data_IF_725899697965
#
_entry.id   IF_725899697965
#
_cell.length_a   1.000
_cell.length_b   1.000
_cell.length_c   1.000
_cell.angle_alpha   90.00
_cell.angle_beta   90.00
_cell.angle_gamma   90.00
#
_symmetry.space_group_name_H-M   'P 1'
#
loop_
_entity.id
_entity.type
_entity.pdbx_description
1 polymer ?
#
# COMPACT_ATOMS: atom_id res chain seq x y z
N UNK A 1 14.04 -42.37 24.06
CA UNK A 1 14.88 -40.98 23.93
C UNK A 1 14.68 -40.21 22.66
N UNK A 2 12.92 -39.88 22.80
CA UNK A 2 12.62 -39.45 21.50
C UNK A 2 11.67 -37.99 22.08
N UNK A 3 12.15 -37.52 22.60
CA UNK A 3 11.14 -36.48 23.48
C UNK A 3 12.20 -34.82 23.86
N UNK A 4 13.49 -34.81 22.66
CA UNK A 4 14.12 -33.39 22.93
C UNK A 4 14.47 -33.19 21.97
N UNK A 5 13.94 -33.34 20.63
CA UNK A 5 14.77 -32.62 19.95
C UNK A 5 13.61 -31.75 18.65
N UNK A 6 12.17 -31.28 19.10
CA UNK A 6 11.07 -30.85 19.05
C UNK A 6 10.98 -29.44 19.20
N UNK A 7 11.96 -29.21 20.24
CA UNK A 7 11.46 -27.55 20.64
C UNK A 7 12.64 -26.35 20.22
N UNK A 8 13.23 -26.76 19.51
CA UNK A 8 14.58 -25.93 18.80
C UNK A 8 14.26 -25.06 17.72
N UNK A 9 13.04 -25.76 16.66
CA UNK A 9 12.74 -25.31 15.23
C UNK A 9 11.89 -23.86 15.39
N UNK A 10 10.96 -23.46 16.16
CA UNK A 10 10.46 -22.37 16.18
C UNK A 10 10.85 -21.08 15.84
N UNK A 11 11.96 -20.68 16.42
CA UNK A 11 12.59 -19.57 16.49
C UNK A 11 13.54 -18.76 15.46
N UNK A 12 13.69 -20.16 14.66
CA UNK A 12 14.51 -19.78 12.85
C UNK A 12 13.24 -19.03 12.08
N UNK A 13 12.09 -19.44 11.90
CA UNK A 13 11.19 -18.87 11.15
C UNK A 13 10.79 -17.80 11.67
N UNK A 14 10.71 -17.01 13.22
CA UNK A 14 10.40 -15.49 12.94
C UNK A 14 11.53 -14.72 12.61
N UNK A 15 12.74 -14.82 12.12
CA UNK A 15 13.75 -14.00 12.04
C UNK A 15 13.78 -13.83 10.48
N UNK A 16 12.95 -14.35 9.65
CA UNK A 16 12.73 -14.17 8.18
C UNK A 16 11.77 -12.89 7.63
N UNK A 17 10.56 -12.43 8.67
CA UNK A 17 9.62 -11.84 8.03
C UNK A 17 10.01 -10.32 8.66
N UNK A 18 11.38 -9.70 8.84
CA UNK A 18 11.54 -8.24 9.08
C UNK A 18 12.19 -7.11 8.18
N UNK A 19 12.52 -7.65 6.77
CA UNK A 19 13.23 -6.78 6.35
C UNK A 19 12.76 -6.92 4.90
N UNK A 20 11.57 -6.07 5.04
CA UNK A 20 10.97 -5.13 3.92
C UNK A 20 10.74 -3.72 4.00
N UNK A 21 11.85 -2.85 4.58
CA UNK A 21 12.07 -1.56 5.42
C UNK A 21 12.76 -0.97 3.57
N UNK A 22 11.26 -0.68 2.99
CA UNK A 22 11.54 0.55 1.92
C UNK A 22 12.44 1.71 2.58
N UNK A 23 13.19 2.38 2.56
CA UNK A 23 14.25 3.59 2.51
C UNK A 23 13.21 4.37 2.07
N UNK A 24 12.33 5.38 3.22
CA UNK A 24 12.03 6.50 2.92
C UNK A 24 13.18 7.65 3.46
N UNK A 25 13.46 8.61 2.38
CA UNK A 25 14.24 9.71 3.22
C UNK A 25 13.00 10.66 4.17
N UNK A 26 13.67 10.68 5.65
CA UNK A 26 13.39 11.37 6.38
C UNK A 26 13.62 12.64 6.11
N UNK A 27 12.71 13.25 5.42
CA UNK A 27 12.33 15.07 4.72
C UNK A 27 10.95 15.30 4.66
N UNK A 28 10.60 15.91 5.96
CA UNK A 28 9.54 16.56 5.93
C UNK A 28 9.48 17.69 5.65
N UNK A 29 9.35 17.58 4.15
CA UNK A 29 9.78 19.03 3.69
C UNK A 29 8.57 18.80 2.06
N UNK A 30 7.74 19.93 1.71
CA UNK A 30 6.44 19.63 0.65
C UNK A 30 5.84 18.43 0.10
N UNK A 31 4.61 18.27 -0.07
CA UNK A 31 3.67 17.32 0.25
C UNK A 31 3.81 17.30 -1.45
N UNK A 32 5.01 16.47 -2.11
CA UNK A 32 5.38 15.74 -2.95
C UNK A 32 3.95 14.46 -2.98
N UNK A 33 3.19 15.39 -4.05
CA UNK A 33 2.14 14.09 -4.23
C UNK A 33 2.24 13.27 -4.91
N UNK A 34 2.71 11.95 -4.15
CA UNK A 34 3.37 10.84 -4.70
C UNK A 34 2.42 10.12 -5.18
N UNK A 35 2.04 10.15 -6.52
CA UNK A 35 1.29 9.59 -7.54
C UNK A 35 1.41 8.49 -7.14
N UNK A 36 0.39 7.43 -6.54
CA UNK A 36 -0.06 6.41 -6.49
C UNK A 36 0.37 5.48 -7.68
N UNK A 37 1.29 4.02 -7.70
CA UNK A 37 1.59 3.06 -8.48
C UNK A 37 0.30 2.56 -8.72
N UNK A 38 -0.66 2.62 -8.14
CA UNK A 38 -1.92 1.97 -8.76
C UNK A 38 -3.31 2.36 -7.80
N UNK A 39 -4.57 2.45 -8.56
CA UNK A 39 -5.69 2.96 -8.40
C UNK A 39 -6.11 2.29 -6.89
N UNK A 40 -5.67 1.09 -6.33
CA UNK A 40 -5.92 1.03 -4.89
C UNK A 40 -4.86 1.45 -3.99
N UNK A 41 -3.85 1.93 -4.22
CA UNK A 41 -2.96 2.59 -3.10
C UNK A 41 -3.31 3.95 -3.29
N UNK A 42 -4.10 4.52 -4.22
CA UNK A 42 -4.16 6.11 -4.29
C UNK A 42 -5.64 7.01 -3.65
N UNK A 43 -6.31 5.41 -2.92
CA UNK A 43 -7.40 5.63 -1.95
C UNK A 43 -6.95 4.90 -0.73
N UNK A 44 -6.23 4.22 -0.41
CA UNK A 44 -5.59 3.32 0.54
C UNK A 44 -4.37 3.85 1.33
N UNK A 45 -3.83 2.86 2.59
CA UNK A 45 -2.82 2.65 3.44
C UNK A 45 -1.87 1.97 2.20
N UNK A 46 -0.74 2.52 2.64
CA UNK A 46 -0.10 2.81 3.11
C UNK A 46 -0.14 4.23 3.25
N UNK A 47 0.10 4.90 1.12
CA UNK A 47 0.32 6.24 0.65
C UNK A 47 -0.53 7.37 1.12
N UNK A 48 -2.38 6.98 0.98
CA UNK A 48 -3.05 7.97 1.16
C UNK A 48 -4.35 7.05 2.42
N UNK A 49 -4.04 6.81 3.94
CA UNK A 49 -4.44 6.74 4.62
C UNK A 49 -5.92 7.56 5.26
N UNK A 50 -5.51 9.38 4.62
CA UNK A 50 -6.45 9.86 4.87
C UNK A 50 -7.50 10.12 4.03
N UNK A 51 -7.40 9.30 2.95
CA UNK A 51 -8.48 9.39 1.59
C UNK A 51 -9.66 8.59 2.06
N UNK A 52 -10.83 9.18 1.84
CA UNK A 52 -12.24 8.86 1.96
C UNK A 52 -13.10 8.92 0.78
N UNK A 53 -14.21 7.73 0.84
CA UNK A 53 -15.29 8.26 -1.02
C UNK A 53 -15.20 9.81 -0.88
N UNK A 54 -15.08 9.86 -2.26
CA UNK A 54 -14.95 11.18 -2.32
C UNK A 54 -13.82 11.75 -2.89
N UNK A 55 -12.54 11.67 -2.36
CA UNK A 55 -11.62 11.91 -2.17
C UNK A 55 -10.75 12.11 -3.83
N UNK A 56 -10.01 13.06 -4.20
CA UNK A 56 -9.41 13.27 -5.18
C UNK A 56 -8.29 12.32 -5.35
N UNK A 57 -8.33 11.11 -6.40
CA UNK A 57 -6.96 10.61 -6.19
C UNK A 57 -6.30 10.57 -7.79
N UNK A 58 -4.88 10.18 -7.48
CA UNK A 58 -3.93 10.25 -8.82
C UNK A 58 -3.06 8.76 -8.81
N UNK A 59 -3.01 8.16 -9.72
CA UNK A 59 -2.04 6.92 -10.08
C UNK A 59 -1.48 6.56 -11.64
N UNK A 60 -0.16 6.33 -11.56
CA UNK A 60 0.24 5.84 -12.50
C UNK A 60 -0.40 4.63 -13.41
N UNK A 61 -1.14 4.61 -14.79
CA UNK A 61 -1.80 4.02 -15.33
C UNK A 61 -0.94 2.17 -15.56
N UNK A 62 0.45 2.49 -14.90
CA UNK A 62 1.31 1.43 -15.43
C UNK A 62 2.40 1.21 -14.27
N UNK A 63 3.27 0.52 -14.49
CA UNK A 63 4.39 -0.24 -12.96
C UNK A 63 5.71 0.81 -13.46
N UNK A 64 5.69 2.13 -14.00
CA UNK A 64 6.89 2.75 -14.39
C UNK A 64 6.52 4.21 -14.06
N UNK A 65 7.06 5.22 -12.92
CA UNK A 65 6.99 6.35 -12.50
C UNK A 65 7.25 7.45 -13.91
N UNK A 66 7.49 6.75 -15.16
CA UNK A 66 7.45 7.50 -16.83
C UNK A 66 5.85 7.36 -17.12
N UNK A 67 5.34 6.52 -16.91
CA UNK A 67 3.87 5.81 -17.16
C UNK A 67 2.88 7.28 -17.19
N UNK A 68 1.33 6.83 -18.02
CA UNK A 68 0.50 7.85 -17.71
C UNK A 68 -0.22 8.10 -16.51
N UNK A 69 -0.08 9.41 -15.85
CA UNK A 69 -1.03 9.44 -14.57
C UNK A 69 -2.49 9.72 -15.06
N UNK A 70 -3.56 8.95 -14.36
CA UNK A 70 -4.62 8.64 -14.38
C UNK A 70 -5.59 9.59 -12.98
N UNK A 71 -6.26 10.13 -13.15
CA UNK A 71 -6.35 11.32 -12.23
C UNK A 71 -8.28 10.33 -12.18
N UNK A 72 -8.77 10.71 -11.02
CA UNK A 72 -10.26 10.21 -10.07
C UNK A 72 -10.59 10.48 -9.50
N UNK A 73 -11.53 9.62 -8.76
CA UNK A 73 -11.96 10.09 -7.60
C UNK A 73 -12.26 8.53 -6.83
N UNK A 74 -11.74 8.53 -5.27
CA UNK A 74 -12.05 7.67 -4.45
C UNK A 74 -13.58 6.93 -4.16
N UNK A 75 -13.67 5.71 -4.51
CA UNK A 75 -15.14 5.13 -4.71
C UNK A 75 -15.04 3.92 -4.42
N UNK A 76 -16.30 3.36 -3.78
CA UNK A 76 -16.59 1.96 -2.90
C UNK A 76 -16.81 1.42 -4.37
N UNK A 77 -15.89 -0.04 -4.47
CA UNK A 77 -16.59 -0.21 -6.34
C UNK A 77 -17.97 -1.11 -6.15
N UNK A 78 -18.58 -0.76 -7.37
CA UNK A 78 -20.00 -1.13 -7.17
C UNK A 78 -20.77 -0.28 -6.20
N UNK A 79 -20.32 0.12 -5.14
CA UNK A 79 -21.12 0.98 -4.04
C UNK A 79 -20.61 0.25 -2.78
N UNK A 80 -19.76 -1.16 -2.80
CA UNK A 80 -19.98 -1.62 -1.32
C UNK A 80 -19.27 -1.21 -0.72
N UNK A 81 -19.91 -0.34 0.46
CA UNK A 81 -19.20 -0.09 1.90
C UNK A 81 -18.32 -0.54 2.78
N UNK A 82 -18.21 -2.02 2.76
CA UNK A 82 -17.60 -3.32 3.41
C UNK A 82 -16.11 -3.06 2.26
N UNK A 83 -16.09 -2.73 1.00
CA UNK A 83 -14.38 -3.42 0.24
C UNK A 83 -13.68 -2.16 0.37
N UNK A 84 -12.98 -2.13 0.19
CA UNK A 84 -11.86 -1.10 -0.22
C UNK A 84 -11.99 0.12 -1.24
N UNK A 85 -11.49 1.63 -1.05
CA UNK A 85 -11.83 2.38 -1.96
C UNK A 85 -10.89 2.07 -3.52
N UNK A 86 -11.09 2.26 -3.91
CA UNK A 86 -10.44 2.42 -6.00
C UNK A 86 -10.59 3.48 -6.48
N UNK A 87 -9.43 4.10 -6.84
CA UNK A 87 -9.91 5.29 -7.69
C UNK A 87 -10.65 5.19 -9.20
N UNK A 88 -11.69 6.04 -9.38
CA UNK A 88 -11.94 6.05 -10.40
C UNK A 88 -12.05 6.74 -11.10
N UNK A 89 -11.72 7.04 -12.56
CA UNK A 89 -11.61 8.38 -13.41
C UNK A 89 -12.75 8.36 -14.19
#
# INVERSE_FOLDING_TARGET
MFFKTAIFSVFALLAANGAMGAALPEEAGDMQILIATDAYYACNCPNNCNHNQGSSCKFYSGPSDTDTITEGTCEYPNGNHLASLTCTA
#
